data_IF_109341177754
#
_entry.id   IF_109341177754
#
_cell.length_a   1.000
_cell.length_b   1.000
_cell.length_c   1.000
_cell.angle_alpha   90.00
_cell.angle_beta   90.00
_cell.angle_gamma   90.00
#
_symmetry.space_group_name_H-M   'P 1'
#
loop_
_entity.id
_entity.type
_entity.pdbx_description
1 polymer ?
#
# COMPACT_ATOMS: atom_id res chain seq x y z
N UNK A 1 7.47 -0.28 -6.88
CA UNK A 1 8.00 1.15 -7.18
C UNK A 1 8.64 1.55 -6.36
N UNK A 2 8.72 1.76 -4.83
CA UNK A 2 10.19 2.25 -4.49
C UNK A 2 11.38 2.12 -4.13
N UNK A 3 11.54 0.63 -4.45
CA UNK A 3 12.80 -0.03 -5.25
C UNK A 3 13.08 -0.01 -6.43
N UNK A 4 12.46 0.37 -7.32
CA UNK A 4 12.66 0.66 -8.49
C UNK A 4 13.00 2.26 -8.94
N UNK A 5 12.30 3.24 -8.31
CA UNK A 5 12.84 4.54 -7.79
C UNK A 5 13.98 4.61 -6.95
N UNK A 6 14.39 4.15 -5.83
CA UNK A 6 15.92 4.19 -5.29
C UNK A 6 16.79 3.40 -6.04
N UNK A 7 16.26 2.97 -7.38
CA UNK A 7 17.42 2.51 -8.07
C UNK A 7 17.43 3.32 -9.25
N UNK A 8 17.16 4.32 -9.24
CA UNK A 8 17.26 5.51 -10.91
C UNK A 8 16.14 5.63 -11.44
N UNK A 9 15.45 4.45 -11.69
CA UNK A 9 13.77 4.44 -12.08
C UNK A 9 13.01 5.37 -11.75
N UNK A 10 12.20 6.13 -12.70
CA UNK A 10 11.38 6.77 -12.47
C UNK A 10 9.85 6.16 -12.34
N UNK A 11 8.92 6.79 -11.29
CA UNK A 11 8.19 5.75 -10.59
C UNK A 11 6.88 5.83 -11.49
N UNK A 12 6.69 6.11 -12.75
CA UNK A 12 5.68 6.56 -13.47
C UNK A 12 6.25 5.34 -14.56
N UNK A 13 7.12 5.48 -15.07
CA UNK A 13 7.86 4.10 -15.41
C UNK A 13 7.69 3.12 -14.96
N UNK A 14 8.31 2.76 -13.71
CA UNK A 14 8.12 1.14 -12.97
C UNK A 14 6.64 1.22 -13.00
N UNK A 15 5.47 1.63 -12.74
CA UNK A 15 4.64 1.77 -12.72
C UNK A 15 3.56 1.00 -13.81
N UNK A 16 3.55 2.22 -15.24
CA UNK A 16 3.62 1.53 -16.52
C UNK A 16 3.87 0.10 -16.88
N UNK A 17 5.19 -0.40 -16.83
CA UNK A 17 6.32 -1.50 -16.57
C UNK A 17 5.38 -2.70 -16.02
N UNK A 18 5.04 -2.35 -15.10
CA UNK A 18 4.60 -4.22 -14.21
C UNK A 18 2.95 -3.56 -14.45
N UNK A 19 2.21 -3.12 -14.67
CA UNK A 19 0.91 -2.49 -15.06
C UNK A 19 1.04 -3.11 -16.34
N UNK A 20 1.62 -3.17 -17.36
CA UNK A 20 1.34 -4.06 -18.62
C UNK A 20 1.97 -5.25 -18.98
N UNK A 21 2.88 -5.71 -17.76
CA UNK A 21 3.56 -7.03 -17.51
C UNK A 21 2.91 -8.28 -17.12
N UNK A 22 2.97 -9.09 -16.80
CA UNK A 22 2.52 -10.51 -16.41
C UNK A 22 2.18 -10.15 -14.87
N UNK A 23 2.92 -9.18 -14.34
CA UNK A 23 2.41 -9.15 -12.77
C UNK A 23 1.67 -7.81 -12.66
N UNK A 24 0.95 -7.41 -14.13
CA UNK A 24 -0.12 -6.53 -14.05
C UNK A 24 -1.52 -7.04 -13.27
N UNK A 25 -2.12 -6.30 -12.63
CA UNK A 25 -3.52 -6.89 -12.15
C UNK A 25 -4.39 -5.62 -12.20
N UNK A 26 -5.73 -5.92 -12.18
CA UNK A 26 -7.35 -4.40 -12.28
C UNK A 26 -6.90 -3.38 -11.28
N UNK A 27 -6.18 -4.04 -9.93
CA UNK A 27 -5.45 -3.63 -8.67
C UNK A 27 -5.00 -2.12 -8.71
N UNK A 28 -3.48 -2.96 -9.80
CA UNK A 28 -2.43 -2.66 -9.83
C UNK A 28 -2.90 -1.23 -11.11
N UNK A 29 -3.76 -1.38 -12.44
CA UNK A 29 -4.03 -0.37 -13.27
C UNK A 29 -4.58 0.42 -12.48
N UNK A 30 -5.67 0.09 -11.85
CA UNK A 30 -6.45 1.18 -11.15
C UNK A 30 -6.11 2.25 -9.99
N UNK A 31 -4.89 1.68 -9.20
CA UNK A 31 -4.53 1.90 -7.96
C UNK A 31 -2.62 2.36 -7.80
N UNK A 32 -2.50 1.71 -8.98
CA UNK A 32 -0.96 1.90 -9.37
C UNK A 32 -0.47 3.33 -9.22
N UNK A 33 -1.51 4.37 -10.40
CA UNK A 33 -1.01 5.89 -10.54
C UNK A 33 -1.13 6.78 -8.89
N UNK A 34 -1.75 6.16 -7.84
CA UNK A 34 -1.95 6.64 -6.76
C UNK A 34 -0.67 6.59 -5.67
N UNK A 35 0.62 6.05 -5.93
CA UNK A 35 2.12 6.14 -5.69
C UNK A 35 2.36 7.59 -6.66
N UNK A 36 2.07 7.52 -7.49
CA UNK A 36 2.75 8.55 -8.26
C UNK A 36 2.13 9.90 -7.84
N UNK A 37 0.61 10.11 -7.77
CA UNK A 37 -0.08 11.36 -7.77
C UNK A 37 -1.02 10.47 -7.11
N UNK A 38 -1.08 10.62 -5.51
CA UNK A 38 -2.19 10.62 -4.31
C UNK A 38 -3.45 11.41 -4.67
N UNK A 39 -4.43 10.48 -4.90
CA UNK A 39 -5.82 11.77 -4.49
C UNK A 39 -6.08 12.76 -3.33
N UNK A 40 -6.67 13.88 -3.85
CA UNK A 40 -7.03 14.94 -2.35
C UNK A 40 -7.85 14.53 -1.68
N UNK A 41 -8.52 13.67 -1.91
CA UNK A 41 -9.53 12.93 -1.21
C UNK A 41 -9.89 11.43 -1.05
N UNK A 42 -9.63 10.75 0.15
CA UNK A 42 -9.26 9.57 0.12
C UNK A 42 -10.64 8.44 -0.22
N UNK A 43 -10.96 7.80 -1.58
CA UNK A 43 -11.52 7.07 -1.80
C UNK A 43 -12.09 5.76 -1.06
N UNK A 44 -10.43 5.30 -0.09
CA UNK A 44 -10.72 4.20 1.10
C UNK A 44 -9.00 4.64 2.18
N UNK A 45 -9.63 4.91 3.18
CA UNK A 45 -8.33 5.56 3.74
C UNK A 45 -7.61 4.71 4.59
N UNK A 46 -6.82 4.82 5.12
CA UNK A 46 -5.78 3.94 5.62
C UNK A 46 -6.94 3.28 6.83
N UNK A 47 -7.02 4.13 7.65
CA UNK A 47 -8.32 3.30 9.26
C UNK A 47 -9.18 2.89 8.73
N UNK A 48 -10.16 2.84 7.61
CA UNK A 48 -11.08 1.51 7.05
C UNK A 48 -10.13 0.42 6.20
N UNK A 49 -9.19 1.11 5.73
CA UNK A 49 -8.62 -0.44 5.21
C UNK A 49 -7.98 -1.22 6.03
N UNK A 50 -7.73 -0.54 7.68
CA UNK A 50 -6.79 -1.58 8.96
C UNK A 50 -8.37 -2.23 9.15
N UNK A 51 -9.57 -1.15 9.14
CA UNK A 51 -10.85 -2.40 10.15
C UNK A 51 -10.98 -3.49 9.04
N UNK A 52 -10.75 -3.58 7.72
CA UNK A 52 -11.19 -4.37 6.92
C UNK A 52 -9.81 -5.82 7.12
N UNK A 53 -8.63 -5.12 7.04
CA UNK A 53 -7.93 -5.98 7.71
C UNK A 53 -7.50 -7.09 8.77
N UNK A 54 -8.11 -5.96 9.75
CA UNK A 54 -7.90 -6.53 11.42
C UNK A 54 -9.75 -7.67 11.21
N UNK A 55 -10.52 -7.36 10.61
CA UNK A 55 -11.60 -8.88 10.36
C UNK A 55 -11.50 -9.78 9.94
N UNK A 56 -10.48 -9.94 8.81
CA UNK A 56 -9.90 -10.75 8.30
C UNK A 56 -8.82 -11.35 8.72
N UNK A 57 -7.96 -10.93 9.67
CA UNK A 57 -7.01 -11.38 10.37
C UNK A 57 -8.33 -12.28 11.86
N UNK A 58 -9.30 -11.56 11.90
CA UNK A 58 -9.94 -12.33 13.16
C UNK A 58 -10.59 -13.72 12.91
N UNK A 59 -11.08 -13.65 11.21
CA UNK A 59 -11.54 -14.84 10.91
C UNK A 59 -10.47 -15.94 10.59
N UNK A 60 -9.43 -15.44 10.33
CA UNK A 60 -8.08 -16.50 9.61
C UNK A 60 -8.00 -16.96 11.29
N UNK A 61 -7.75 -16.43 12.15
CA UNK A 61 -7.72 -16.94 14.01
C UNK A 61 -8.96 -17.92 14.15
N UNK A 62 -10.29 -17.36 13.62
CA UNK A 62 -11.40 -18.47 13.98
C UNK A 62 -11.46 -19.76 13.28
N UNK A 63 -11.17 -19.84 11.87
CA UNK A 63 -10.95 -20.99 11.13
C UNK A 63 -9.09 -21.55 10.63
N UNK A 64 -8.45 -21.17 11.76
CA UNK A 64 -7.24 -21.77 11.56
C UNK A 64 -6.33 -21.59 10.53
N UNK A 65 -6.59 -21.05 9.65
CA UNK A 65 -5.70 -20.46 8.55
C UNK A 65 -5.35 -19.48 8.65
N UNK A 66 -3.79 -19.57 8.40
CA UNK A 66 -2.76 -18.57 8.37
C UNK A 66 -3.04 -17.64 7.77
N UNK A 67 -2.98 -16.60 7.70
CA UNK A 67 -2.52 -15.11 7.10
C UNK A 67 -1.48 -13.88 6.98
N UNK A 68 -0.16 -14.73 6.72
CA UNK A 68 1.12 -14.22 6.87
C UNK A 68 1.32 -12.51 6.43
N UNK A 69 0.75 -12.08 5.10
CA UNK A 69 0.91 -11.04 4.01
C UNK A 69 -0.14 -10.15 4.40
N UNK A 70 -1.28 -10.70 5.49
CA UNK A 70 -2.57 -9.71 5.60
C UNK A 70 -1.77 -9.28 7.15
N UNK A 71 -1.21 -10.17 7.90
CA UNK A 71 -0.14 -9.33 9.16
C UNK A 71 0.56 -8.47 9.02
N UNK A 72 1.37 -8.80 7.62
CA UNK A 72 2.04 -7.78 7.07
C UNK A 72 2.10 -6.30 6.65
N UNK A 73 0.45 -6.74 5.89
CA UNK A 73 -0.25 -5.39 5.47
C UNK A 73 -0.68 -4.59 6.74
N UNK A 74 -1.30 -5.38 7.99
CA UNK A 74 -1.68 -4.52 9.31
C UNK A 74 -0.40 -3.71 10.17
N UNK A 75 0.51 -4.06 9.96
CA UNK A 75 1.66 -3.57 10.46
C UNK A 75 2.32 -2.25 9.69
N UNK A 76 2.06 -2.19 8.20
CA UNK A 76 2.31 -1.47 7.26
C UNK A 76 1.38 -0.46 7.71
N UNK A 77 -0.18 -0.50 7.88
CA UNK A 77 -1.30 -0.09 7.70
C UNK A 77 -1.15 0.91 9.24
N UNK A 78 -0.82 0.10 10.61
CA UNK A 78 -0.05 0.74 11.96
C UNK A 78 0.81 1.90 11.66
N UNK A 79 1.96 1.41 11.07
CA UNK A 79 2.83 2.42 10.36
C UNK A 79 2.82 3.63 9.73
N UNK A 80 1.68 3.83 8.84
CA UNK A 80 1.00 4.58 8.15
C UNK A 80 -0.06 5.58 9.00
N UNK A 81 -0.66 4.67 10.31
CA UNK A 81 -1.28 6.07 11.33
C UNK A 81 -0.51 6.29 11.80
N UNK A 82 0.50 5.69 12.73
CA UNK A 82 1.73 6.19 13.70
C UNK A 82 2.03 7.44 12.94
N UNK A 83 2.35 7.36 11.37
CA UNK A 83 3.07 8.83 10.42
C UNK A 83 1.67 9.74 10.44
N UNK A 84 0.28 10.18 10.73
CA UNK A 84 -0.45 10.77 10.36
C UNK A 84 -1.01 10.50 8.95
N UNK A 85 -1.32 9.71 8.80
CA UNK A 85 -0.99 8.99 7.40
C UNK A 85 -2.96 8.58 7.56
N UNK A 86 -3.81 8.31 8.59
CA UNK A 86 -4.64 7.33 8.99
C UNK A 86 -5.88 8.27 8.16
N UNK A 87 -5.99 9.33 8.07
CA UNK A 87 -7.13 9.81 6.57
C UNK A 87 -6.65 10.18 5.38
N UNK A 88 -5.51 9.77 5.35
CA UNK A 88 -5.49 9.51 3.74
C UNK A 88 -5.36 7.96 2.71
N UNK A 89 -5.79 8.16 1.52
CA UNK A 89 -5.87 6.84 0.89
C UNK A 89 -5.03 5.21 1.22
N UNK A 90 -5.30 4.45 1.30
CA UNK A 90 -4.83 3.38 1.73
C UNK A 90 -3.38 3.46 1.24
N UNK A 91 -3.67 4.17 0.03
CA UNK A 91 -2.06 3.74 -0.87
C UNK A 91 -0.74 4.67 -0.13
N UNK A 92 -1.23 5.42 0.96
CA UNK A 92 0.13 5.95 1.58
C UNK A 92 0.45 5.17 2.52
N UNK A 93 0.56 3.55 2.29
CA UNK A 93 1.46 2.51 3.04
C UNK A 93 2.66 2.77 1.75
N UNK A 94 2.84 3.60 0.50
CA UNK A 94 3.97 4.12 0.08
C UNK A 94 4.73 4.97 0.72
N UNK A 95 4.09 5.82 1.51
CA UNK A 95 4.46 6.73 1.79
C UNK A 95 5.52 6.51 3.26
N UNK A 96 4.50 6.02 3.49
CA UNK A 96 5.03 5.01 4.94
C UNK A 96 6.59 3.87 4.58
N UNK A 97 6.74 3.18 3.65
CA UNK A 97 7.83 2.78 3.28
C UNK A 97 8.72 3.23 3.10
N UNK A 98 8.47 4.49 1.61
CA UNK A 98 9.35 5.61 1.83
C UNK A 98 10.11 6.45 3.01
N UNK A 99 9.02 6.56 3.73
CA UNK A 99 9.44 7.41 5.35
C UNK A 99 10.97 6.29 5.94
N UNK A 100 10.34 4.81 5.90
CA UNK A 100 11.63 4.06 6.49
C UNK A 100 12.64 3.54 5.85
N UNK A 101 12.29 3.75 4.77
CA UNK A 101 13.72 3.51 3.42
C UNK A 101 14.62 4.87 3.34
N UNK A 102 14.36 6.00 4.29
CA UNK A 102 14.79 7.17 4.10
C UNK A 102 15.32 7.96 2.93
N UNK A 103 13.68 7.78 2.28
CA UNK A 103 12.82 8.51 0.71
C UNK A 103 12.59 9.51 0.92
N UNK A 104 12.39 10.46 0.54
CA UNK A 104 11.33 11.62 0.58
C UNK A 104 10.61 11.83 -0.66
N UNK A 105 9.07 11.34 -0.49
CA UNK A 105 8.07 11.13 -1.55
C UNK A 105 7.18 12.01 -1.29
#
# INVERSE_FOLDING_TARGET
MLLAEKSGIARETAVDVIATSVAGSPMIQYRGPFVVRMPDEAWFDVTMMQKDVQLALEMGRQLEVPLPTTAAVNEWLTAARAMGLGGRDFAAVFQALARVSGVDV
#
